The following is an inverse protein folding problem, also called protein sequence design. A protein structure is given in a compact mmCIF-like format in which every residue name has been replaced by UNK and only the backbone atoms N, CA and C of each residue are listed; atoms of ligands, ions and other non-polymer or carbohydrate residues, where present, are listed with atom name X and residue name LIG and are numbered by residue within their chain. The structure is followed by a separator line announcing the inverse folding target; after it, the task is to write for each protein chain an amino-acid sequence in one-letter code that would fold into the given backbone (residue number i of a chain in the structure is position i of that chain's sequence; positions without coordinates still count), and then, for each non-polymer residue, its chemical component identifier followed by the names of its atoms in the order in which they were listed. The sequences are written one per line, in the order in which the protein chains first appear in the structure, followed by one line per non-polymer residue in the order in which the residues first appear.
data_IF_275979563990
#
_entry.id   IF_275979563990
#
_cell.length_a   1.000
_cell.length_b   1.000
_cell.length_c   1.000
_cell.angle_alpha   90.00
_cell.angle_beta   90.00
_cell.angle_gamma   90.00
#
_symmetry.space_group_name_H-M   'P 1'
#
loop_
_entity.id
_entity.type
_entity.pdbx_description
1 polymer ?
#
# COMPACT_ATOMS: atom_id res chain seq x y z
N UNK A 1 24.01 -21.16 -9.24
CA UNK A 1 24.83 -20.07 -9.20
C UNK A 1 23.97 -18.79 -8.62
N UNK A 2 24.06 -18.39 -7.20
CA UNK A 2 23.78 -16.98 -6.80
C UNK A 2 23.98 -16.01 -7.59
N UNK A 3 23.38 -14.93 -8.81
CA UNK A 3 23.97 -14.15 -9.76
C UNK A 3 23.88 -12.72 -8.12
N UNK A 4 25.74 -12.11 -8.55
CA UNK A 4 26.03 -11.17 -7.29
C UNK A 4 25.87 -9.84 -9.06
N UNK A 5 25.18 -8.82 -8.41
CA UNK A 5 24.66 -7.66 -9.10
C UNK A 5 25.42 -6.52 -8.55
N UNK A 6 26.90 -6.02 -8.72
CA UNK A 6 27.64 -5.48 -8.43
C UNK A 6 27.03 -3.79 -8.12
N UNK A 7 25.80 -3.56 -9.26
CA UNK A 7 25.50 -2.35 -9.77
C UNK A 7 24.04 -2.06 -8.71
N UNK A 8 23.63 -3.17 -7.89
CA UNK A 8 21.78 -3.38 -7.35
C UNK A 8 21.80 -2.06 -6.10
N UNK A 9 22.69 -1.57 -5.88
CA UNK A 9 22.92 -0.41 -4.95
C UNK A 9 22.69 0.98 -5.97
N UNK A 10 22.61 0.82 -6.90
CA UNK A 10 22.61 1.90 -7.91
C UNK A 10 21.15 2.02 -8.41
N UNK A 11 20.34 0.46 -8.24
CA UNK A 11 18.96 0.42 -8.48
C UNK A 11 18.07 0.70 -7.50
N UNK A 12 18.70 0.09 -6.19
CA UNK A 12 17.57 0.59 -4.81
C UNK A 12 17.93 1.76 -4.19
N UNK A 13 18.63 2.48 -4.82
CA UNK A 13 18.43 3.78 -4.80
C UNK A 13 17.48 4.72 -5.10
N UNK A 14 17.41 4.43 -6.38
CA UNK A 14 16.13 5.00 -7.30
C UNK A 14 14.29 4.36 -6.76
N UNK A 15 14.83 3.37 -5.96
CA UNK A 15 13.58 3.02 -4.98
C UNK A 15 13.58 3.45 -3.11
N UNK A 16 14.06 4.56 -3.18
CA UNK A 16 14.70 5.44 -2.15
C UNK A 16 15.64 4.79 -0.95
N UNK A 17 16.14 3.78 -1.24
CA UNK A 17 17.16 3.43 -0.26
C UNK A 17 18.47 4.21 -0.17
N UNK A 18 18.39 4.26 1.61
CA UNK A 18 19.58 5.53 2.18
C UNK A 18 20.33 4.52 2.89
N UNK A 19 21.96 5.18 2.45
CA UNK A 19 23.03 4.47 3.24
C UNK A 19 23.38 3.49 3.90
N UNK A 20 22.80 2.04 2.99
CA UNK A 20 22.39 1.17 3.30
C UNK A 20 23.62 0.31 3.37
N UNK A 21 25.05 0.64 2.33
CA UNK A 21 25.92 0.07 2.45
C UNK A 21 27.25 0.81 3.43
N UNK A 22 26.78 1.51 4.86
CA UNK A 22 27.42 2.20 5.44
C UNK A 22 27.72 0.92 6.54
N UNK A 23 26.57 -0.16 6.63
CA UNK A 23 26.74 -1.69 6.93
C UNK A 23 27.85 -2.01 7.40
N UNK A 24 28.84 -2.58 8.58
CA UNK A 24 29.53 -3.19 9.03
C UNK A 24 29.07 -4.56 9.78
N UNK A 25 27.90 -5.00 8.98
CA UNK A 25 27.63 -6.16 10.47
C UNK A 25 27.66 -6.29 11.59
N UNK A 26 26.92 -5.43 12.49
CA UNK A 26 27.37 -5.39 14.16
C UNK A 26 26.59 -6.55 14.72
N UNK A 27 24.90 -6.84 13.79
CA UNK A 27 23.97 -7.22 14.70
C UNK A 27 23.07 -6.37 15.40
N UNK A 28 23.17 -4.97 15.57
CA UNK A 28 22.30 -4.52 16.96
C UNK A 28 21.15 -4.55 16.33
N UNK A 29 21.07 -4.29 14.74
CA UNK A 29 19.39 -4.59 14.23
C UNK A 29 18.53 -5.89 14.54
N UNK A 30 19.40 -6.35 14.22
CA UNK A 30 18.86 -8.18 14.96
C UNK A 30 18.79 -8.26 16.29
N UNK A 31 19.13 -7.46 17.56
CA UNK A 31 19.12 -7.73 18.83
C UNK A 31 17.82 -6.89 19.26
N UNK A 32 17.74 -5.71 18.56
CA UNK A 32 16.35 -4.77 18.89
C UNK A 32 14.79 -5.02 18.07
N UNK A 33 14.91 -6.50 17.27
CA UNK A 33 13.95 -6.87 16.54
C UNK A 33 12.96 -8.12 16.65
N UNK A 34 11.97 -7.30 17.08
CA UNK A 34 10.93 -8.34 17.86
C UNK A 34 10.70 -9.35 16.77
N UNK A 35 10.78 -9.50 15.81
CA UNK A 35 10.56 -10.37 14.59
C UNK A 35 11.99 -11.17 14.02
N UNK A 36 12.74 -10.71 14.85
CA UNK A 36 14.00 -11.48 14.97
C UNK A 36 13.97 -12.56 15.75
N UNK A 37 14.02 -14.31 15.18
CA UNK A 37 14.58 -15.15 15.99
C UNK A 37 15.74 -16.07 15.82
N UNK A 38 15.75 -17.47 16.31
CA UNK A 38 17.10 -18.56 16.21
C UNK A 38 17.80 -18.12 14.43
N UNK A 39 16.77 -18.71 13.91
CA UNK A 39 16.49 -19.12 12.47
C UNK A 39 16.62 -17.87 11.65
N UNK A 40 15.65 -16.68 11.93
CA UNK A 40 15.65 -15.28 11.12
C UNK A 40 16.26 -14.54 11.68
N UNK A 41 17.19 -13.83 10.88
CA UNK A 41 18.15 -12.66 11.01
C UNK A 41 17.64 -11.40 10.33
N UNK A 42 16.71 -10.46 11.36
CA UNK A 42 15.97 -9.62 11.06
C UNK A 42 16.49 -7.99 11.24
N UNK A 43 16.04 -7.33 10.62
CA UNK A 43 16.63 -7.16 8.99
C UNK A 43 17.46 -7.16 8.60
N UNK A 44 18.98 -7.67 9.27
CA UNK A 44 20.70 -7.83 9.32
C UNK A 44 20.47 -8.70 7.97
N UNK A 45 20.01 -9.81 7.72
CA UNK A 45 20.35 -10.63 6.40
C UNK A 45 19.60 -10.04 4.91
N UNK A 46 18.71 -9.05 5.17
CA UNK A 46 18.60 -8.03 4.00
C UNK A 46 19.11 -7.06 3.39
N UNK A 47 19.69 -6.73 4.54
CA UNK A 47 20.95 -5.71 4.53
C UNK A 47 22.48 -6.44 3.44
N UNK A 48 22.66 -7.44 4.00
CA UNK A 48 23.70 -8.56 3.67
C UNK A 48 23.17 -8.84 2.25
N UNK A 49 22.29 -9.30 2.12
CA UNK A 49 21.69 -9.84 0.45
C UNK A 49 21.80 -8.51 -0.13
N UNK A 50 21.01 -7.42 -0.25
CA UNK A 50 21.21 -5.88 -1.00
C UNK A 50 22.64 -5.44 -1.03
N UNK A 51 23.77 -5.88 -0.07
CA UNK A 51 25.34 -5.21 -0.02
C UNK A 51 25.35 -5.74 -0.96
N UNK A 52 25.29 -7.53 -1.70
CA UNK A 52 26.15 -8.49 -2.09
C UNK A 52 25.23 -8.20 -3.31
N UNK A 53 24.51 -7.67 -3.94
CA UNK A 53 23.44 -7.60 -5.13
C UNK A 53 23.00 -8.54 -5.40
N UNK A 54 22.22 -9.75 -4.52
CA UNK A 54 21.58 -10.85 -4.51
C UNK A 54 19.80 -10.82 -4.50
N UNK A 55 19.93 -10.28 -5.80
CA UNK A 55 18.47 -9.74 -6.60
C UNK A 55 17.40 -11.51 -6.38
N UNK A 56 17.70 -12.24 -6.60
CA UNK A 56 16.92 -13.68 -6.91
C UNK A 56 17.14 -14.11 -5.22
N UNK A 57 17.79 -14.29 -4.60
CA UNK A 57 17.47 -14.27 -2.98
C UNK A 57 16.23 -12.92 -2.66
N UNK A 58 16.74 -11.66 -3.06
CA UNK A 58 15.34 -11.30 -2.62
C UNK A 58 14.52 -11.24 -2.62
N UNK A 59 14.25 -11.63 -3.83
CA UNK A 59 12.71 -11.79 -4.73
C UNK A 59 11.98 -13.13 -3.91
N UNK A 60 12.98 -13.97 -3.85
CA UNK A 60 12.55 -15.19 -3.01
C UNK A 60 12.00 -15.26 -1.48
N UNK A 61 12.40 -13.89 -0.71
CA UNK A 61 12.09 -13.61 0.55
C UNK A 61 10.92 -12.76 0.87
N UNK A 62 10.16 -13.01 1.90
CA UNK A 62 9.26 -12.75 2.25
C UNK A 62 9.47 -11.57 3.14
N UNK A 63 10.75 -11.56 4.05
CA UNK A 63 11.04 -10.57 4.93
C UNK A 63 10.79 -9.03 4.93
N UNK A 64 10.82 -8.48 3.67
CA UNK A 64 10.33 -7.27 3.36
C UNK A 64 8.92 -7.00 3.82
N UNK A 65 8.34 -7.73 3.44
CA UNK A 65 5.86 -7.80 3.67
C UNK A 65 6.40 -7.81 5.25
N UNK A 66 6.92 -8.78 5.97
CA UNK A 66 6.94 -9.18 7.34
C UNK A 66 7.11 -8.03 8.41
N UNK A 67 8.23 -7.14 7.53
CA UNK A 67 8.75 -5.56 8.25
C UNK A 67 7.11 -4.86 8.71
N UNK A 68 7.44 -4.21 10.05
CA UNK A 68 6.12 -3.37 9.83
C UNK A 68 6.79 -1.78 10.07
N UNK A 69 8.10 -1.85 9.68
CA UNK A 69 8.71 -0.58 9.42
C UNK A 69 8.38 0.69 10.83
N UNK A 70 8.72 0.00 11.90
CA UNK A 70 8.95 0.28 13.18
C UNK A 70 10.33 1.82 13.32
N UNK A 71 11.32 1.34 12.75
CA UNK A 71 12.32 2.67 12.63
C UNK A 71 13.60 2.01 13.92
N UNK A 72 12.94 1.35 14.81
CA UNK A 72 14.26 1.13 16.24
C UNK A 72 14.97 0.65 15.58
N UNK A 73 15.48 -0.34 14.39
CA UNK A 73 16.56 -0.82 13.73
C UNK A 73 17.53 -0.02 13.35
N UNK A 74 17.02 1.20 12.51
CA UNK A 74 17.78 2.93 12.04
C UNK A 74 18.05 3.43 13.42
N UNK A 75 17.09 3.77 14.42
CA UNK A 75 17.22 4.32 15.93
C UNK A 75 18.78 3.98 16.09
N UNK A 76 18.93 2.49 16.56
CA UNK A 76 19.77 2.14 16.73
C UNK A 76 21.37 1.94 15.77
N UNK A 77 21.14 2.00 14.93
CA UNK A 77 22.00 2.00 13.92
C UNK A 77 23.42 3.09 13.96
N UNK A 78 24.69 1.84 14.41
CA UNK A 78 25.61 2.77 14.76
C UNK A 78 26.43 3.54 13.60
N UNK A 79 26.09 3.17 12.48
CA UNK A 79 26.47 3.48 10.88
C UNK A 79 25.56 4.29 10.55
N UNK A 80 24.51 4.32 11.05
CA UNK A 80 23.03 5.14 10.39
C UNK A 80 22.59 4.79 8.98
N UNK A 81 22.82 3.41 8.69
CA UNK A 81 22.65 2.96 7.98
C UNK A 81 21.41 2.67 7.53
N UNK A 82 20.79 2.96 8.07
CA UNK A 82 19.03 3.26 8.16
C UNK A 82 18.45 1.84 7.64
N UNK A 83 19.06 0.79 8.11
CA UNK A 83 17.98 -0.54 7.36
C UNK A 83 16.41 -0.58 7.59
N UNK A 84 15.76 0.27 8.82
CA UNK A 84 14.36 0.38 8.31
C UNK A 84 14.22 1.11 7.34
N UNK A 85 14.46 1.95 6.32
CA UNK A 85 14.34 2.54 5.01
C UNK A 85 14.65 1.39 3.94
N UNK A 86 16.02 0.80 4.35
CA UNK A 86 15.39 -0.31 3.05
C UNK A 86 15.10 -1.28 2.82
N UNK A 87 14.43 -1.80 4.51
CA UNK A 87 13.04 -2.72 4.26
C UNK A 87 11.72 -1.87 3.03
N UNK A 88 11.91 -0.69 3.53
CA UNK A 88 10.86 -0.21 2.72
C UNK A 88 10.88 0.16 1.30
N UNK A 89 12.33 0.38 0.88
CA UNK A 89 12.45 0.38 -0.69
C UNK A 89 12.68 -0.52 -0.97
N UNK A 90 13.31 -1.85 -0.35
CA UNK A 90 12.99 -3.73 -0.96
C UNK A 90 11.46 -3.88 -1.22
N UNK A 91 10.07 -3.35 -0.55
CA UNK A 91 9.11 -3.41 -1.15
C UNK A 91 8.61 -2.50 -2.33
N UNK A 92 9.32 -1.97 -2.87
CA UNK A 92 9.01 -0.70 -3.76
C UNK A 92 9.56 -1.77 -5.04
N UNK A 93 11.06 -2.11 -4.83
CA UNK A 93 11.78 -2.80 -5.38
C UNK A 93 10.88 -3.99 -6.21
N UNK A 94 10.61 -4.92 -5.06
CA UNK A 94 9.33 -6.33 -4.82
C UNK A 94 8.29 -5.92 -5.86
N UNK A 95 7.24 -4.92 -5.65
CA UNK A 95 6.45 -4.14 -6.33
C UNK A 95 6.68 -4.60 -7.92
N UNK A 96 7.94 -3.81 -8.07
CA UNK A 96 8.37 -3.78 -9.45
C UNK A 96 8.61 -4.77 -10.13
N UNK A 97 8.78 -5.77 -9.13
CA UNK A 97 9.04 -7.16 -9.66
C UNK A 97 8.21 -7.95 -9.88
N UNK A 98 7.20 -8.22 -8.60
CA UNK A 98 5.54 -8.60 -9.05
C UNK A 98 4.69 -8.41 -9.93
N UNK A 99 4.97 -7.04 -10.41
CA UNK A 99 4.39 -5.88 -11.38
C UNK A 99 4.79 -6.91 -12.99
N UNK A 100 3.53 -6.90 -13.72
CA UNK A 100 3.79 -8.20 -15.10
C UNK A 100 3.78 -6.64 -16.04
N UNK A 101 3.54 -5.72 -15.98
CA UNK A 101 3.42 -4.39 -16.43
C UNK A 101 4.48 -3.48 -17.05
N UNK A 102 5.62 -3.60 -15.51
CA UNK A 102 6.06 -3.01 -15.25
C UNK A 102 6.31 -1.41 -15.29
N UNK A 103 4.93 -1.02 -14.98
CA UNK A 103 4.82 0.42 -14.52
C UNK A 103 4.67 0.92 -13.13
N UNK A 104 4.49 -0.07 -12.49
CA UNK A 104 5.41 0.37 -10.56
C UNK A 104 6.67 0.51 -10.85
N UNK A 105 7.41 0.05 -11.47
CA UNK A 105 8.91 0.03 -11.57
C UNK A 105 8.90 1.68 -12.40
N UNK A 106 8.44 2.05 -13.26
CA UNK A 106 8.52 3.65 -13.82
C UNK A 106 7.88 4.52 -13.03
N UNK A 107 6.80 4.42 -12.24
CA UNK A 107 6.28 5.36 -11.74
C UNK A 107 7.11 5.49 -10.10
N UNK A 108 7.33 4.17 -9.60
CA UNK A 108 8.29 5.15 -8.02
C UNK A 108 9.84 5.04 -8.49
N UNK A 109 10.29 5.15 -9.73
CA UNK A 109 11.57 5.67 -9.92
C UNK A 109 11.72 6.70 -10.78
N UNK A 110 10.20 7.44 -11.00
CA UNK A 110 9.70 8.84 -11.99
C UNK A 110 8.87 9.45 -11.46
N UNK A 111 9.23 10.50 -10.72
CA UNK A 111 8.37 11.54 -10.39
C UNK A 111 7.59 12.65 -11.20
N UNK A 112 8.65 12.90 -12.10
CA UNK A 112 7.80 13.10 -13.69
C UNK A 112 6.69 12.38 -14.49
N UNK A 113 6.91 10.87 -14.27
CA UNK A 113 6.14 10.34 -15.11
C UNK A 113 5.03 10.21 -14.05
N UNK A 114 4.65 9.86 -12.42
CA UNK A 114 4.13 10.05 -11.96
C UNK A 114 2.77 11.23 -11.70
N UNK A 115 3.52 12.21 -12.11
CA UNK A 115 2.59 13.36 -12.16
C UNK A 115 2.13 13.48 -13.27
N UNK A 116 2.74 13.20 -14.37
CA UNK A 116 2.01 13.13 -15.88
C UNK A 116 0.95 11.69 -15.79
N UNK A 117 1.08 10.68 -15.16
CA UNK A 117 -0.08 10.02 -15.08
C UNK A 117 -1.34 10.61 -14.16
N UNK A 118 -1.46 11.56 -13.37
CA UNK A 118 -2.10 12.21 -12.46
C UNK A 118 -2.97 13.35 -13.03
N UNK A 119 -1.68 14.23 -14.11
CA UNK A 119 -2.49 15.34 -15.13
C UNK A 119 -3.22 14.38 -16.36
N UNK A 120 -2.93 13.41 -16.35
CA UNK A 120 -3.30 12.54 -18.09
C UNK A 120 -4.40 12.00 -17.71
N UNK A 121 -4.90 11.60 -16.27
CA UNK A 121 -6.69 10.94 -15.88
C UNK A 121 -7.34 11.92 -15.30
N UNK A 122 -6.35 13.40 -14.98
CA UNK A 122 -7.21 14.56 -14.65
C UNK A 122 -7.63 15.15 -16.10
N UNK A 123 -7.19 15.01 -16.65
CA UNK A 123 -7.50 15.93 -18.14
C UNK A 123 -8.97 15.52 -18.58
N UNK A 124 -8.41 13.78 -19.16
CA UNK A 124 -9.07 13.13 -19.13
C UNK A 124 -10.63 12.79 -18.44
N UNK A 125 -10.86 12.70 -16.95
CA UNK A 125 -12.10 13.13 -15.97
C UNK A 125 -12.38 14.50 -16.39
N UNK A 126 -11.97 15.54 -16.71
CA UNK A 126 -12.63 17.10 -17.09
C UNK A 126 -13.11 17.03 -18.52
N UNK A 127 -12.24 16.31 -19.43
CA UNK A 127 -12.78 16.09 -21.06
C UNK A 127 -14.09 15.45 -21.43
N UNK A 128 -14.15 14.03 -20.27
CA UNK A 128 -15.47 13.53 -20.10
C UNK A 128 -16.44 14.49 -19.17
N UNK A 129 -16.36 14.62 -18.28
CA UNK A 129 -17.29 15.50 -17.62
C UNK A 129 -17.55 16.96 -18.13
N UNK A 130 -17.19 17.35 -19.14
CA UNK A 130 -17.40 18.39 -20.44
C UNK A 130 -18.75 18.06 -20.90
N UNK A 131 -18.60 16.82 -21.21
CA UNK A 131 -19.17 16.00 -22.79
C UNK A 131 -20.29 15.43 -22.62
N UNK A 132 -20.78 15.32 -21.15
CA UNK A 132 -22.20 14.62 -20.79
C UNK A 132 -22.76 15.57 -19.42
N UNK A 133 -23.96 15.53 -19.74
CA UNK A 133 -24.86 16.05 -18.50
C UNK A 133 -24.76 15.51 -16.74
N UNK A 134 -25.12 16.12 -15.94
CA UNK A 134 -24.37 15.92 -14.74
C UNK A 134 -24.95 14.61 -14.20
N UNK A 135 -26.03 13.97 -14.49
CA UNK A 135 -26.97 12.63 -14.22
C UNK A 135 -26.24 11.61 -15.08
N UNK A 136 -25.37 11.51 -15.98
CA UNK A 136 -24.77 10.75 -16.87
C UNK A 136 -23.33 10.81 -16.27
N UNK A 137 -22.97 11.89 -15.72
CA UNK A 137 -21.96 11.92 -14.91
C UNK A 137 -21.72 10.92 -14.14
N UNK A 138 -22.64 10.63 -13.16
CA UNK A 138 -22.67 10.42 -11.46
C UNK A 138 -22.97 9.22 -11.36
N UNK A 139 -24.17 8.68 -12.94
CA UNK A 139 -24.11 7.07 -13.02
C UNK A 139 -22.97 6.38 -13.43
N UNK A 140 -22.18 7.13 -14.31
CA UNK A 140 -21.01 6.33 -14.75
C UNK A 140 -19.94 6.13 -14.04
N UNK A 141 -20.08 7.48 -12.94
CA UNK A 141 -18.67 7.55 -11.77
C UNK A 141 -18.69 6.37 -11.17
N UNK A 142 -20.52 6.14 -10.63
CA UNK A 142 -20.60 4.31 -10.03
C UNK A 142 -20.26 3.45 -10.80
N UNK A 143 -20.35 3.20 -12.67
CA UNK A 143 -20.57 1.91 -12.70
C UNK A 143 -18.80 2.05 -12.98
N UNK A 144 -17.90 2.88 -12.87
CA UNK A 144 -16.51 3.41 -13.26
C UNK A 144 -15.85 2.45 -11.85
N UNK A 145 -16.42 2.64 -10.73
CA UNK A 145 -15.70 2.57 -9.54
C UNK A 145 -15.69 0.81 -9.15
N UNK A 146 -16.90 0.11 -9.60
CA UNK A 146 -16.91 -1.71 -10.08
C UNK A 146 -16.02 -2.14 -11.07
N UNK A 147 -15.94 -1.79 -12.46
CA UNK A 147 -15.49 -2.03 -13.46
C UNK A 147 -13.75 -1.60 -13.15
N UNK A 148 -13.85 -0.82 -12.56
CA UNK A 148 -12.21 -0.60 -12.26
C UNK A 148 -11.90 -1.57 -11.27
N UNK A 149 -12.19 -2.01 -10.28
CA UNK A 149 -12.08 -2.87 -9.17
C UNK A 149 -11.94 -3.72 -9.63
N UNK A 150 -12.89 -4.63 -10.32
CA UNK A 150 -13.13 -5.62 -10.94
C UNK A 150 -11.43 -5.87 -12.16
N UNK A 151 -11.37 -5.12 -12.79
CA UNK A 151 -10.25 -5.01 -13.82
C UNK A 151 -9.06 -4.96 -13.30
N UNK A 152 -8.86 -4.01 -12.52
CA UNK A 152 -7.50 -3.99 -11.78
C UNK A 152 -7.66 -5.16 -10.86
N UNK A 153 -7.82 -5.74 -10.31
CA UNK A 153 -8.23 -6.86 -9.20
C UNK A 153 -7.84 -7.91 -10.08
N UNK A 154 -8.45 -8.37 -11.45
CA UNK A 154 -8.24 -9.57 -12.21
C UNK A 154 -7.27 -9.54 -12.94
N UNK A 155 -7.33 -8.31 -13.80
CA UNK A 155 -5.74 -8.02 -14.67
C UNK A 155 -4.53 -7.68 -14.07
N UNK A 156 -4.47 -6.96 -12.97
CA UNK A 156 -3.15 -6.39 -12.37
C UNK A 156 -2.75 -6.89 -11.34
N UNK A 157 -3.88 -7.24 -10.17
CA UNK A 157 -3.64 -7.77 -8.63
C UNK A 157 -3.00 -9.01 -8.62
N UNK A 158 -4.10 -9.81 -8.97
CA UNK A 158 -4.33 -11.37 -9.28
C UNK A 158 -3.00 -11.59 -9.80
N UNK A 159 -2.22 -11.54 -10.98
CA UNK A 159 -1.33 -11.67 -11.88
C UNK A 159 -0.07 -11.42 -10.71
N UNK A 160 -0.08 -10.04 -10.16
CA UNK A 160 0.90 -9.70 -9.74
C UNK A 160 1.45 -10.77 -8.29
N UNK A 161 0.29 -11.24 -7.42
CA UNK A 161 0.08 -11.90 -6.57
C UNK A 161 0.57 -13.71 -7.23
N UNK A 162 0.12 -14.04 -8.16
CA UNK A 162 0.84 -15.23 -8.81
C UNK A 162 2.26 -14.83 -8.66
N UNK A 163 2.76 -13.87 -9.43
CA UNK A 163 4.35 -13.80 -9.33
C UNK A 163 4.76 -13.65 -8.40
N UNK A 164 4.25 -13.33 -7.22
CA UNK A 164 4.85 -12.96 -5.51
C UNK A 164 5.02 -14.95 -5.41
N UNK A 165 3.59 -15.52 -5.47
CA UNK A 165 3.98 -16.69 -5.39
C UNK A 165 4.85 -17.62 -6.62
N UNK A 166 5.08 -17.62 -7.54
CA UNK A 166 5.99 -18.20 -8.27
C UNK A 166 7.61 -17.78 -7.64
N UNK A 167 8.12 -16.56 -7.24
CA UNK A 167 9.19 -16.28 -7.07
C UNK A 167 9.59 -17.03 -5.27
N UNK A 168 8.31 -17.14 -4.80
CA UNK A 168 8.56 -17.01 -3.15
C UNK A 168 8.29 -18.92 -3.01
N UNK A 169 7.57 -19.72 -3.78
CA UNK A 169 7.13 -20.81 -3.17
C UNK A 169 7.39 -21.51 -4.62
N UNK A 170 7.53 -21.24 -5.76
CA UNK A 170 7.43 -22.07 -6.64
C UNK A 170 8.74 -22.10 -7.39
N UNK A 171 9.70 -21.00 -7.93
CA UNK A 171 10.80 -21.00 -8.34
C UNK A 171 11.89 -21.17 -7.13
N UNK A 172 11.57 -21.08 -5.82
CA UNK A 172 12.17 -22.19 -5.18
C UNK A 172 12.34 -23.54 -4.88
N UNK A 173 11.04 -24.26 -5.40
CA UNK A 173 10.79 -25.26 -5.44
C UNK A 173 10.55 -25.96 -3.97
N UNK A 174 10.00 -24.88 -3.03
CA UNK A 174 9.09 -25.25 -1.71
C UNK A 174 7.94 -26.32 -1.69
N UNK A 175 8.17 -27.52 -1.08
CA UNK A 175 7.39 -28.29 -1.11
C UNK A 175 6.23 -28.35 -0.22
N UNK A 176 4.75 -28.01 -0.55
CA UNK A 176 3.88 -28.18 -0.34
C UNK A 176 2.62 -28.54 -0.58
N UNK A 177 2.20 -29.43 0.32
CA UNK A 177 0.97 -30.55 0.23
C UNK A 177 -0.19 -29.25 0.39
N UNK A 178 -1.51 -29.49 -0.83
CA UNK A 178 -2.52 -29.03 -1.04
C UNK A 178 -2.97 -28.42 -0.11
N UNK A 179 -3.70 -29.32 0.77
CA UNK A 179 -4.68 -29.53 2.38
C UNK A 179 -3.68 -28.20 3.25
N UNK A 180 -2.48 -28.00 2.98
CA UNK A 180 -1.84 -27.34 4.00
C UNK A 180 -1.77 -25.13 3.47
N UNK A 181 -2.17 -25.76 2.01
CA UNK A 181 -2.67 -24.11 1.41
C UNK A 181 -4.32 -23.90 2.23
N UNK A 182 -4.99 -25.17 1.83
CA UNK A 182 -6.25 -24.78 2.41
C UNK A 182 -6.67 -24.21 4.09
N UNK A 183 -5.86 -25.39 4.69
CA UNK A 183 -5.42 -25.00 6.36
C UNK A 183 -5.26 -23.51 6.95
N UNK A 184 -4.31 -23.06 6.10
CA UNK A 184 -3.42 -21.84 6.43
C UNK A 184 -3.85 -20.28 5.50
N UNK A 185 -5.30 -20.80 4.94
CA UNK A 185 -5.70 -19.54 4.88
C UNK A 185 -6.09 -18.75 5.18
N UNK A 186 -6.39 -18.93 6.55
CA UNK A 186 -7.31 -18.03 7.62
C UNK A 186 -6.37 -17.30 7.98
N UNK A 187 -4.67 -17.34 7.79
CA UNK A 187 -3.57 -16.02 8.10
C UNK A 187 -3.84 -14.96 7.24
N UNK A 188 -4.13 -15.07 5.67
CA UNK A 188 -4.39 -14.62 4.96
C UNK A 188 -5.24 -13.23 5.54
N UNK A 189 -6.76 -13.43 5.82
CA UNK A 189 -7.70 -12.88 6.51
C UNK A 189 -7.59 -12.01 8.05
N UNK A 190 -6.21 -13.03 8.82
CA UNK A 190 -6.07 -12.16 10.06
C UNK A 190 -5.29 -11.54 10.19
N UNK A 191 -4.12 -11.50 9.28
CA UNK A 191 -2.95 -10.46 9.07
C UNK A 191 -3.71 -9.54 7.90
N UNK A 192 -4.59 -9.17 7.28
CA UNK A 192 -4.98 -8.55 5.96
C UNK A 192 -6.04 -7.26 7.58
N UNK A 193 -6.29 -8.09 8.16
CA UNK A 193 -7.68 -6.94 9.17
C UNK A 193 -6.56 -6.95 10.34
N UNK A 194 -6.24 -7.39 11.20
CA UNK A 194 -5.60 -7.34 12.13
C UNK A 194 -3.85 -7.01 12.47
N UNK A 195 -3.13 -7.11 11.92
CA UNK A 195 -1.45 -6.92 11.58
C UNK A 195 -0.91 -6.84 13.52
N UNK A 196 -1.96 -8.11 14.51
CA UNK A 196 -1.27 -7.57 15.82
C UNK A 196 -0.01 -7.98 16.12
N UNK A 197 1.01 -8.91 14.91
CA UNK A 197 2.61 -9.18 15.44
C UNK A 197 3.31 -7.60 15.57
N UNK A 198 2.33 -6.20 15.10
CA UNK A 198 2.79 -5.26 15.10
C UNK A 198 3.02 -4.36 16.21
N UNK A 199 2.31 -4.79 17.28
CA UNK A 199 2.45 -4.33 18.53
C UNK A 199 3.66 -5.23 19.48
N UNK A 200 4.15 -5.73 18.93
CA UNK A 200 5.70 -6.47 19.42
C UNK A 200 6.54 -5.14 19.01
N UNK A 201 5.94 -4.44 18.13
CA UNK A 201 7.47 -3.07 18.15
C UNK A 201 7.00 -2.13 19.10
N UNK A 202 8.19 -1.85 19.70
CA UNK A 202 8.11 -0.73 20.58
C UNK A 202 7.51 0.89 20.09
N UNK A 203 6.76 1.14 21.19
CA UNK A 203 6.25 2.59 20.70
C UNK A 203 4.83 2.87 19.35
N UNK A 204 4.30 2.06 19.15
CA UNK A 204 3.94 0.98 18.23
C UNK A 204 2.00 1.31 18.18
N UNK A 205 1.13 1.03 19.40
CA UNK A 205 -0.09 0.86 20.16
C UNK A 205 -0.90 1.87 19.48
N UNK A 206 -0.87 3.47 19.35
CA UNK A 206 -1.55 3.71 18.77
C UNK A 206 -1.81 3.93 17.70
N UNK A 207 -0.40 4.26 16.24
CA UNK A 207 -0.65 4.19 15.26
C UNK A 207 -1.29 2.50 14.95
N UNK A 208 -0.98 1.20 15.58
CA UNK A 208 -1.81 0.34 15.30
C UNK A 208 -3.21 0.06 14.87
N UNK A 209 -3.65 1.14 16.31
CA UNK A 209 -5.23 1.46 16.27
C UNK A 209 -5.94 2.38 15.28
N UNK A 210 -4.77 3.33 15.50
CA UNK A 210 -5.04 4.43 13.88
C UNK A 210 -5.32 3.51 12.52
N UNK A 211 -4.20 2.24 12.22
CA UNK A 211 -4.10 1.97 11.28
C UNK A 211 -5.52 1.24 11.08
N UNK A 212 -5.68 0.00 12.52
CA UNK A 212 -6.70 -0.36 12.26
C UNK A 212 -8.06 -0.10 11.56
N UNK A 213 -8.30 1.16 12.47
CA UNK A 213 -9.60 1.73 12.20
C UNK A 213 -9.74 2.41 11.02
N UNK A 214 -8.33 2.40 10.15
CA UNK A 214 -8.50 3.44 9.05
C UNK A 214 -8.56 2.44 7.99
N UNK A 215 -8.10 0.99 8.44
CA UNK A 215 -8.14 -0.13 6.71
C UNK A 215 -10.00 -0.29 7.18
N UNK A 216 -10.52 -0.47 8.24
CA UNK A 216 -11.47 -1.15 8.46
C UNK A 216 -12.65 0.45 8.16
N UNK A 217 -12.60 1.29 8.67
CA UNK A 217 -13.46 2.65 7.65
C UNK A 217 -13.46 2.60 6.17
N UNK A 218 -11.88 2.04 5.73
CA UNK A 218 -12.00 2.50 4.13
C UNK A 218 -12.79 1.33 3.64
N UNK A 219 -12.52 0.21 3.99
CA UNK A 219 -12.99 -1.06 3.05
C UNK A 219 -14.30 -0.87 3.57
N UNK A 220 -14.79 -0.33 4.66
CA UNK A 220 -16.58 -0.56 4.83
C UNK A 220 -16.97 1.03 4.18
N UNK A 221 -16.32 1.80 3.80
CA UNK A 221 -16.79 2.97 2.65
C UNK A 221 -16.73 2.44 1.23
N UNK A 222 -15.60 1.88 0.58
CA UNK A 222 -15.52 0.96 -0.42
C UNK A 222 -16.81 -0.20 -0.81
N UNK A 223 -17.21 -0.55 0.43
CA UNK A 223 -18.36 -1.21 0.44
C UNK A 223 -19.37 -0.58 0.30
N UNK A 224 -19.94 0.35 1.20
CA UNK A 224 -20.93 1.49 1.03
C UNK A 224 -21.15 2.11 -0.18
N UNK A 225 -19.95 2.62 -1.04
CA UNK A 225 -20.40 3.62 -1.90
C UNK A 225 -20.14 2.54 -3.36
N UNK A 226 -19.66 1.53 -2.96
CA UNK A 226 -19.69 0.53 -4.41
C UNK A 226 -20.95 -0.46 -4.59
N UNK A 227 -20.92 -1.04 -3.35
CA UNK A 227 -22.10 -2.19 -3.25
C UNK A 227 -23.55 -1.99 -2.47
N UNK A 228 -23.59 -0.77 -2.06
CA UNK A 228 -25.06 -0.19 -1.17
C UNK A 228 -25.36 1.24 -2.30
N UNK A 229 -24.69 1.70 -2.88
CA UNK A 229 -24.66 2.82 -3.76
C UNK A 229 -25.31 3.81 -2.64
N UNK A 230 -24.01 4.27 -2.08
CA UNK A 230 -23.86 5.39 -1.04
C UNK A 230 -24.43 6.48 -1.86
N UNK A 231 -23.82 7.22 -2.56
CA UNK A 231 -24.65 8.63 -3.47
C UNK A 231 -26.22 8.33 -3.91
N UNK A 232 -26.37 6.86 -4.42
CA UNK A 232 -27.91 7.11 -4.84
C UNK A 232 -29.00 6.80 -3.44
N UNK A 233 -28.64 6.31 -2.73
CA UNK A 233 -29.39 5.71 -1.79
C UNK A 233 -30.22 6.24 -0.37
N UNK A 234 -31.47 5.80 -0.24
CA UNK A 234 -32.77 6.61 0.25
C UNK A 234 -32.60 5.99 2.10
N UNK A 235 -31.73 5.01 1.98
CA UNK A 235 -32.16 4.13 3.62
C UNK A 235 -30.91 5.17 4.57
N UNK A 236 -31.54 5.03 5.63
CA UNK A 236 -31.05 6.01 6.62
C UNK A 236 -29.69 5.48 6.86
N UNK A 237 -29.88 4.40 7.25
CA UNK A 237 -28.81 3.18 7.76
C UNK A 237 -27.80 3.17 6.85
N UNK A 238 -27.66 3.18 5.53
CA UNK A 238 -26.32 3.59 4.67
C UNK A 238 -26.05 4.09 4.72
N UNK A 239 -27.17 5.54 4.64
CA UNK A 239 -26.52 6.74 4.77
C UNK A 239 -25.51 7.26 5.52
N UNK A 240 -25.99 7.02 6.87
CA UNK A 240 -25.26 7.33 8.30
C UNK A 240 -24.38 6.52 9.01
N UNK A 241 -23.97 5.20 8.11
CA UNK A 241 -22.90 4.31 7.87
C UNK A 241 -21.61 4.92 7.06
N UNK A 242 -21.96 5.50 5.91
CA UNK A 242 -21.06 5.76 5.37
C UNK A 242 -20.44 7.44 5.30
N UNK A 243 -21.33 8.43 6.23
CA UNK A 243 -21.11 9.20 7.09
C UNK A 243 -20.03 9.05 7.93
N UNK A 244 -20.40 7.88 8.60
CA UNK A 244 -19.37 7.63 10.19
C UNK A 244 -17.79 7.16 9.31
N UNK A 245 -18.24 6.27 8.13
CA UNK A 245 -16.83 5.69 7.43
C UNK A 245 -16.19 6.65 6.67
N UNK A 246 -17.21 7.35 6.15
CA UNK A 246 -16.07 8.99 5.29
C UNK A 246 -15.46 9.45 6.71
N UNK A 247 -15.54 10.35 7.64
CA UNK A 247 -15.52 10.88 8.61
C UNK A 247 -14.27 10.16 9.35
N UNK A 248 -14.19 8.86 9.25
CA UNK A 248 -13.41 8.14 10.24
C UNK A 248 -11.65 8.26 9.12
N UNK A 249 -12.39 8.11 7.88
CA UNK A 249 -11.18 7.77 6.79
C UNK A 249 -10.66 9.15 6.81
N UNK A 250 -11.48 10.28 6.65
CA UNK A 250 -10.87 11.77 6.55
C UNK A 250 -10.21 12.02 8.06
N UNK A 251 -10.40 12.11 9.55
CA UNK A 251 -10.27 12.23 10.61
C UNK A 251 -8.57 11.49 10.88
N UNK A 252 -8.94 10.08 10.79
CA UNK A 252 -7.21 9.50 10.78
C UNK A 252 -6.35 9.78 9.85
N UNK A 253 -6.64 9.96 8.36
CA UNK A 253 -5.72 10.19 7.61
C UNK A 253 -5.09 11.43 7.92
N UNK A 254 -6.05 12.26 8.50
CA UNK A 254 -5.17 13.78 8.56
C UNK A 254 -4.08 13.76 9.89
N UNK A 255 -3.62 12.80 10.54
CA UNK A 255 -2.96 12.72 11.26
C UNK A 255 -1.87 11.91 11.13
N UNK A 256 -1.89 10.85 10.13
CA UNK A 256 -0.88 10.52 9.01
C UNK A 256 -0.41 11.71 7.93
N UNK A 257 -0.99 12.01 7.52
CA UNK A 257 -0.72 13.70 6.92
C UNK A 257 0.61 14.07 7.66
N UNK A 258 0.20 14.58 9.13
CA UNK A 258 0.29 15.83 9.92
C UNK A 258 2.12 15.08 10.16
N UNK A 259 2.27 13.87 10.84
CA UNK A 259 2.98 12.92 11.02
C UNK A 259 4.27 12.94 10.08
N UNK A 260 3.79 13.06 8.89
CA UNK A 260 4.59 12.75 7.67
C UNK A 260 5.27 14.25 7.18
N UNK A 261 4.52 15.55 7.41
CA UNK A 261 5.40 17.06 7.27
C UNK A 261 5.59 16.89 8.47
N UNK A 262 5.37 16.92 9.57
CA UNK A 262 6.44 17.36 10.82
C UNK A 262 7.71 16.11 11.33
N UNK A 263 7.25 14.49 10.67
CA UNK A 263 9.10 14.09 10.76
C UNK A 263 9.58 13.67 11.43
N UNK A 264 9.02 13.64 12.84
CA UNK A 264 10.00 13.49 14.00
C UNK A 264 9.90 12.12 14.64
N UNK A 265 9.32 11.14 13.72
CA UNK A 265 8.88 9.67 13.56
C UNK A 265 10.40 9.01 12.82
N UNK A 266 11.17 8.25 13.18
CA UNK A 266 11.98 7.41 11.99
C UNK A 266 10.86 6.72 10.94
N UNK A 267 9.49 6.29 11.03
CA UNK A 267 8.60 5.61 10.55
C UNK A 267 8.17 6.92 9.33
N UNK A 268 8.57 8.22 9.83
CA UNK A 268 7.92 9.56 9.18
C UNK A 268 9.45 10.57 7.94
N UNK A 269 10.41 9.91 8.51
CA UNK A 269 11.93 10.73 8.53
C UNK A 269 11.57 10.57 6.97
N UNK A 270 11.72 9.54 6.48
CA UNK A 270 11.22 9.04 4.31
C UNK A 270 10.76 8.65 4.08
N UNK A 271 9.81 9.48 3.42
CA UNK A 271 8.45 9.52 2.56
C UNK A 271 9.03 9.77 1.02
N UNK A 272 9.03 8.49 0.45
CA UNK A 272 8.62 9.02 -1.10
C UNK A 272 7.81 9.36 -1.98
N UNK A 273 7.53 10.08 -2.75
CA UNK A 273 6.42 10.73 -3.28
C UNK A 273 5.23 9.76 -3.83
N UNK A 274 5.35 8.32 -3.54
CA UNK A 274 4.28 7.48 -3.76
C UNK A 274 3.48 7.09 -1.88
N UNK A 275 4.52 7.29 -1.61
CA UNK A 275 3.78 7.70 -0.14
C UNK A 275 3.06 8.68 0.36
N UNK A 276 3.27 9.37 -0.14
CA UNK A 276 2.64 11.37 0.08
C UNK A 276 1.41 10.92 -1.31
N UNK A 277 1.93 10.84 -2.06
CA UNK A 277 0.40 10.46 -3.01
C UNK A 277 -0.75 9.63 -1.91
N UNK A 278 -0.42 8.45 -1.57
CA UNK A 278 -1.18 7.60 -1.05
C UNK A 278 -1.93 7.94 -0.02
N UNK A 279 -1.41 8.77 0.89
CA UNK A 279 -2.25 8.95 2.22
C UNK A 279 -2.71 10.49 1.71
N UNK A 280 -2.19 11.18 0.86
CA UNK A 280 -2.90 12.64 0.29
C UNK A 280 -4.35 12.39 -0.17
N UNK A 281 -3.65 11.69 -1.28
CA UNK A 281 -5.70 11.27 -1.91
C UNK A 281 -6.45 10.33 -1.09
N UNK A 282 -5.75 9.34 -0.15
CA UNK A 282 -6.98 8.76 0.90
C UNK A 282 -7.71 9.68 1.55
N UNK A 283 -6.85 10.87 2.00
CA UNK A 283 -7.71 11.54 2.84
C UNK A 283 -8.55 12.73 1.49
N UNK A 284 -7.91 12.97 0.70
CA UNK A 284 -9.43 13.55 -0.50
C UNK A 284 -10.25 12.62 -0.52
N UNK A 285 -10.22 11.22 -0.73
CA UNK A 285 -11.39 10.36 -0.92
C UNK A 285 -12.34 11.08 0.53
N UNK A 286 -11.85 10.55 1.57
CA UNK A 286 -12.54 10.46 3.07
C UNK A 286 -13.64 12.26 2.50
N UNK A 287 -12.63 13.14 2.75
CA UNK A 287 -13.06 14.57 2.61
C UNK A 287 -14.44 14.82 1.68
N UNK A 288 -14.06 14.25 0.42
CA UNK A 288 -14.58 14.32 -1.19
C UNK A 288 -16.11 13.65 -0.54
N UNK A 289 -15.76 12.20 -0.19
CA UNK A 289 -16.91 11.18 -0.53
C UNK A 289 -18.20 12.31 0.87
N UNK A 290 -17.50 12.69 1.75
CA UNK A 290 -18.22 13.32 2.94
C UNK A 290 -18.99 14.33 2.11
N UNK A 291 -18.26 15.30 1.38
CA UNK A 291 -19.09 16.22 0.50
C UNK A 291 -20.02 16.37 -0.07
N UNK A 292 -19.94 15.27 -1.18
CA UNK A 292 -20.37 15.31 -1.95
C UNK A 292 -21.64 14.49 -1.16
N UNK A 293 -21.43 13.44 -0.51
CA UNK A 293 -22.91 13.01 -0.19
C UNK A 293 -24.01 13.93 0.97
N UNK A 294 -23.17 15.20 1.65
CA UNK A 294 -23.87 16.12 2.45
C UNK A 294 -24.12 17.47 1.10
N UNK A 295 -24.08 17.42 0.07
CA UNK A 295 -24.35 18.45 -0.85
C UNK A 295 -25.34 17.46 -1.84
N UNK A 296 -25.68 16.20 -1.34
CA UNK A 296 -26.70 15.57 -2.48
C UNK A 296 -27.48 16.04 -1.07
N UNK A 297 -27.80 15.60 -0.20
CA UNK A 297 -28.85 15.66 1.78
C UNK A 297 -29.33 17.11 1.60
N UNK A 298 -28.61 18.12 0.70
CA UNK A 298 -28.77 19.37 0.99
C UNK A 298 -29.40 20.05 0.13
N UNK A 299 -29.42 19.28 -1.41
CA UNK A 299 -29.87 19.40 -2.67
C UNK A 299 -29.21 20.60 -3.48
N UNK A 300 -27.89 20.88 -3.09
CA UNK A 300 -26.99 21.36 -3.71
C UNK A 300 -25.57 21.25 -4.70
N UNK A 301 -25.89 19.79 -5.11
CA UNK A 301 -24.95 18.91 -5.49
C UNK A 301 -24.70 19.53 -7.26
N UNK A 302 -26.23 20.05 -7.77
CA UNK A 302 -26.39 20.36 -8.96
C UNK A 302 -25.22 21.59 -9.48
N UNK A 303 -25.99 22.72 -8.56
CA UNK A 303 -25.31 24.15 -8.58
C UNK A 303 -23.78 23.70 -8.70
N UNK A 304 -23.57 22.40 -7.80
CA UNK A 304 -21.78 22.64 -7.32
C UNK A 304 -21.30 21.73 -7.93
N UNK A 305 -21.06 21.14 -8.92
CA UNK A 305 -21.22 19.81 -10.18
C UNK A 305 -19.58 19.89 -9.62
N UNK A 306 -18.71 21.05 -9.82
CA UNK A 306 -17.30 20.88 -9.50
C UNK A 306 -16.95 20.15 -8.18
N UNK A 307 -17.37 19.69 -7.37
CA UNK A 307 -17.39 18.96 -5.97
C UNK A 307 -17.52 17.60 -6.23
N UNK A 308 -18.54 16.64 -7.45
CA UNK A 308 -18.64 15.81 -7.89
C UNK A 308 -17.50 15.47 -9.17
N UNK A 309 -17.09 16.49 -9.89
CA UNK A 309 -15.66 16.24 -10.69
C UNK A 309 -14.53 15.98 -10.25
N UNK A 310 -14.73 16.84 -8.76
CA UNK A 310 -12.98 16.59 -8.03
C UNK A 310 -13.44 15.07 -7.46
N UNK A 311 -14.06 14.98 -6.69
CA UNK A 311 -14.32 13.71 -5.86
C UNK A 311 -14.08 12.45 -7.34
N UNK A 312 -14.33 12.22 -8.14
CA UNK A 312 -14.65 11.59 -9.30
C UNK A 312 -12.73 11.61 -10.25
N UNK A 313 -12.34 13.01 -9.75
CA UNK A 313 -11.42 13.13 -9.96
C UNK A 313 -10.33 12.01 -9.55
N UNK A 314 -9.99 12.52 -8.15
CA UNK A 314 -9.58 11.47 -6.65
C UNK A 314 -9.40 10.06 -7.13
N UNK A 315 -10.97 9.65 -7.08
CA UNK A 315 -11.33 8.13 -7.71
C UNK A 315 -10.81 7.01 -8.80
N UNK A 316 -10.86 8.08 -9.77
CA UNK A 316 -10.34 7.51 -10.84
C UNK A 316 -8.53 7.34 -10.78
N UNK A 317 -8.07 8.63 -10.38
CA UNK A 317 -6.48 8.43 -9.61
C UNK A 317 -6.64 7.48 -9.00
N UNK A 318 -6.98 7.18 -8.03
CA UNK A 318 -6.83 6.39 -6.76
C UNK A 318 -6.81 4.76 -7.51
N UNK A 319 -8.34 4.67 -7.81
CA UNK A 319 -8.20 3.20 -8.98
C UNK A 319 -7.13 3.19 -10.12
N UNK A 320 -6.99 3.55 -11.04
CA UNK A 320 -6.13 3.70 -12.13
C UNK A 320 -4.61 3.45 -11.69
N UNK A 321 -3.98 4.69 -10.68
CA UNK A 321 -2.54 5.17 -10.49
C UNK A 321 -2.52 4.09 -8.90
N UNK A 322 -3.06 4.46 -7.89
CA UNK A 322 -2.47 4.32 -6.57
C UNK A 322 -2.73 3.20 -6.03
N UNK A 323 -3.60 2.20 -6.78
CA UNK A 323 -4.41 0.53 -6.05
C UNK A 323 -3.10 -0.09 -6.82
N UNK A 324 -2.92 0.21 -7.94
CA UNK A 324 -2.21 -1.10 -8.80
C UNK A 324 -1.05 -0.79 -8.67
N UNK A 325 -0.16 0.36 -8.93
CA UNK A 325 1.28 0.54 -8.68
C UNK A 325 1.65 1.06 -7.82
N UNK A 326 1.20 1.74 -6.82
CA UNK A 326 1.26 2.39 -5.78
C UNK A 326 1.41 1.83 -4.55
N UNK A 327 1.34 2.32 -3.15
CA UNK A 327 1.74 1.81 -1.44
C UNK A 327 0.54 1.07 -1.38
N UNK A 328 -0.80 1.44 -1.95
CA UNK A 328 -2.25 0.45 -1.50
C UNK A 328 -1.68 -1.35 -1.72
N UNK A 329 -0.71 -1.50 -2.55
CA UNK A 329 -0.40 -3.22 -2.57
C UNK A 329 0.15 -3.99 -1.72
N UNK A 330 0.61 -2.47 -0.62
CA UNK A 330 1.17 -3.51 0.63
C UNK A 330 -0.18 -4.46 1.73
N UNK A 331 -1.08 -3.77 1.00
CA UNK A 331 -2.86 -4.46 2.06
C UNK A 331 -2.52 -6.35 1.42
N UNK A 332 -2.33 -6.36 0.19
CA UNK A 332 -2.44 -7.46 -0.64
C UNK A 332 -1.12 -8.24 -0.28
N UNK A 333 -0.10 -8.12 -0.77
CA UNK A 333 1.23 -8.05 -0.65
C UNK A 333 1.67 -8.89 0.73
N UNK A 334 1.37 -7.67 1.87
CA UNK A 334 1.65 -8.25 3.40
C UNK A 334 1.01 -9.37 3.46
N UNK A 335 -0.26 -9.50 3.57
CA UNK A 335 -1.23 -10.44 3.53
C UNK A 335 -1.22 -11.82 3.41
N UNK A 336 -0.90 -12.11 2.78
CA UNK A 336 -0.22 -13.22 1.41
C UNK A 336 1.26 -13.54 1.56
N UNK A 337 2.35 -12.33 1.70
CA UNK A 337 3.44 -12.72 2.43
C UNK A 337 3.41 -13.56 4.38
N UNK A 338 2.56 -13.04 4.76
CA UNK A 338 2.50 -14.22 6.16
C UNK A 338 1.77 -15.51 5.81
N UNK A 339 0.54 -15.18 5.07
CA UNK A 339 0.07 -16.52 4.54
C UNK A 339 1.34 -17.68 4.03
N UNK A 340 1.88 -17.18 3.06
CA UNK A 340 3.33 -17.28 2.21
C UNK A 340 4.29 -18.28 3.19
N UNK A 341 4.36 -16.88 4.32
CA UNK A 341 5.49 -17.67 5.04
C UNK A 341 5.10 -18.77 5.98
N UNK A 342 3.96 -18.91 5.72
CA UNK A 342 3.15 -19.95 7.02
C UNK A 342 3.53 -21.67 6.17
N UNK A 343 3.25 -21.05 4.66
CA UNK A 343 3.24 -22.51 4.03
C UNK A 343 4.62 -23.36 3.64
N UNK A 344 5.71 -22.02 4.15
CA UNK A 344 7.27 -22.69 3.98
C UNK A 344 7.52 -22.91 5.37
N UNK A 345 7.04 -22.52 6.21
CA UNK A 345 7.41 -23.57 7.64
C UNK A 345 7.06 -24.63 7.59
N UNK A 346 7.74 -25.58 8.58
CA UNK A 346 7.61 -27.18 8.10
C UNK A 346 5.96 -27.68 8.44
#
# INVERSE_FOLDING_TARGET
MSKINPAFNKELEKYGSVNYNACYNCGTCTAVCSLSTEEDSFPREMVRLSALGLEDDIKASLKPWECYYCGDCSTHCPQEANPGELMMSLRRYLTAQYDWTGLSGLLYKSLPLSIAAFILTFVGVILYALSVDFDELMEVGHLFEGIAIATIGLVILMPNIARMWYFTILKPKVNVPFVKYIHSMGELFVHMFTQKRALGCDDNQLRWFEHFILVIGYLSLLFTTVVLDWFGTSNLFVIILGYVMSAIVFVVTVDFVLSRMKKNKEVSKHSQPSDIFFVVWLFFMGLSAFMVRLFIDLDLLEINKWLYIFHLTVLVQWALIIVPFGKWTHFLYRSFAMYFAKLKKA
#
